data_IF_582921356987
#
_entry.id   IF_582921356987
#
_cell.length_a   1.000
_cell.length_b   1.000
_cell.length_c   1.000
_cell.angle_alpha   90.00
_cell.angle_beta   90.00
_cell.angle_gamma   90.00
#
_symmetry.space_group_name_H-M   'P 1'
#
loop_
_entity.id
_entity.type
_entity.pdbx_description
1 polymer ?
#
# COMPACT_ATOMS: atom_id res chain seq x y z
N UNK A 1 9.00 -13.28 44.05
CA UNK A 1 8.39 -14.13 42.88
C UNK A 1 7.60 -13.00 42.11
N UNK A 2 8.08 -12.75 40.79
CA UNK A 2 6.93 -12.46 40.18
C UNK A 2 5.12 -12.86 40.05
N UNK A 3 4.24 -11.93 40.54
CA UNK A 3 3.16 -12.29 39.83
C UNK A 3 2.12 -11.89 38.69
N UNK A 4 3.62 -11.95 37.97
CA UNK A 4 2.93 -11.44 36.53
C UNK A 4 2.70 -12.61 35.53
N UNK A 5 1.51 -13.31 34.81
CA UNK A 5 1.34 -14.21 33.91
C UNK A 5 2.03 -13.87 32.90
N UNK A 6 2.95 -13.00 32.25
CA UNK A 6 3.83 -13.00 31.43
C UNK A 6 4.93 -13.80 31.78
N UNK A 7 5.83 -12.93 33.15
CA UNK A 7 6.82 -13.67 33.88
C UNK A 7 7.17 -15.18 34.20
N UNK A 8 5.55 -15.93 34.27
CA UNK A 8 5.32 -17.27 34.50
C UNK A 8 5.54 -17.87 33.04
N UNK A 9 5.03 -17.40 32.34
CA UNK A 9 4.69 -18.07 30.72
C UNK A 9 6.11 -17.75 30.18
N UNK A 10 6.82 -16.59 30.22
CA UNK A 10 8.38 -16.43 29.49
C UNK A 10 9.24 -17.18 30.58
N UNK A 11 9.15 -17.59 31.43
CA UNK A 11 10.10 -18.50 32.65
C UNK A 11 9.70 -20.16 31.96
N UNK A 12 8.21 -20.52 31.53
CA UNK A 12 8.08 -21.99 31.10
C UNK A 12 9.05 -22.02 29.48
N UNK A 13 8.64 -20.91 28.97
CA UNK A 13 9.44 -20.91 27.51
C UNK A 13 10.95 -21.20 27.84
N UNK A 14 11.39 -20.43 28.74
CA UNK A 14 12.88 -20.75 28.92
C UNK A 14 13.22 -22.31 29.82
N UNK A 15 12.49 -22.91 30.45
CA UNK A 15 12.97 -24.13 30.96
C UNK A 15 12.59 -24.80 29.83
N UNK A 16 11.40 -25.03 28.90
CA UNK A 16 11.63 -25.67 28.11
C UNK A 16 12.78 -25.74 27.11
N UNK A 17 12.76 -24.32 26.67
CA UNK A 17 13.99 -24.33 25.83
C UNK A 17 15.25 -25.00 26.48
N UNK A 18 15.41 -24.72 27.95
CA UNK A 18 16.76 -25.12 28.60
C UNK A 18 16.81 -26.64 28.58
N UNK A 19 15.34 -27.20 28.49
CA UNK A 19 15.35 -28.85 28.97
C UNK A 19 15.71 -29.45 27.79
N UNK A 20 15.21 -28.83 26.08
CA UNK A 20 15.59 -29.60 24.97
C UNK A 20 16.66 -28.38 24.08
N UNK A 21 18.07 -27.87 24.79
CA UNK A 21 19.10 -27.68 23.50
C UNK A 21 19.15 -28.32 22.73
N UNK A 22 18.88 -27.99 21.45
CA UNK A 22 19.30 -28.48 20.42
C UNK A 22 20.67 -27.43 20.07
N UNK A 23 21.86 -28.70 20.36
CA UNK A 23 23.02 -27.87 20.21
C UNK A 23 23.35 -28.21 18.74
N UNK A 24 23.49 -26.17 17.95
CA UNK A 24 24.02 -26.42 16.96
C UNK A 24 25.80 -26.14 16.65
N UNK A 25 26.47 -27.20 16.70
CA UNK A 25 27.90 -26.94 16.81
C UNK A 25 28.70 -25.71 16.53
N UNK A 26 28.14 -24.96 15.15
CA UNK A 26 29.01 -23.93 14.28
C UNK A 26 27.92 -23.27 13.96
N UNK A 27 27.37 -21.80 13.71
CA UNK A 27 26.88 -21.11 12.96
C UNK A 27 27.68 -21.00 11.71
N UNK A 28 26.68 -20.74 10.57
CA UNK A 28 27.20 -20.38 8.98
C UNK A 28 28.38 -19.50 9.62
N UNK A 29 28.93 -19.25 8.59
CA UNK A 29 30.22 -17.98 8.35
C UNK A 29 29.30 -16.44 7.88
N UNK A 30 28.21 -16.44 7.05
CA UNK A 30 27.80 -15.41 6.71
C UNK A 30 27.24 -14.74 8.04
N UNK A 31 26.54 -15.81 8.65
CA UNK A 31 25.62 -15.52 9.71
C UNK A 31 26.73 -14.85 10.71
N UNK A 32 27.45 -15.26 11.25
CA UNK A 32 28.92 -14.60 11.60
C UNK A 32 29.19 -13.22 11.70
N UNK A 33 29.44 -13.14 10.45
CA UNK A 33 29.87 -11.91 9.58
C UNK A 33 28.82 -10.97 10.11
N UNK A 34 27.74 -11.41 9.74
CA UNK A 34 26.70 -9.81 10.32
C UNK A 34 26.24 -9.69 11.93
N UNK A 35 26.91 -10.35 13.16
CA UNK A 35 26.88 -10.04 13.68
C UNK A 35 27.64 -8.56 14.51
N UNK A 36 27.45 -8.02 15.48
CA UNK A 36 28.08 -6.70 15.84
C UNK A 36 30.07 -7.57 16.48
N UNK A 37 30.89 -6.54 16.10
CA UNK A 37 32.31 -6.48 16.25
C UNK A 37 32.04 -7.12 17.81
N UNK A 38 33.28 -8.05 17.98
CA UNK A 38 33.25 -8.46 19.74
C UNK A 38 31.46 -9.47 20.32
N UNK A 39 31.08 -9.83 19.11
CA UNK A 39 30.06 -10.86 19.47
C UNK A 39 30.59 -12.49 20.00
N UNK A 40 30.37 -13.05 20.90
CA UNK A 40 30.79 -14.38 21.46
C UNK A 40 29.13 -15.04 21.37
N UNK A 41 29.38 -16.39 20.75
CA UNK A 41 28.11 -17.35 20.30
C UNK A 41 28.29 -18.25 21.73
N UNK A 42 27.45 -18.39 22.52
CA UNK A 42 26.65 -19.02 23.48
C UNK A 42 26.28 -20.13 23.10
N UNK A 43 25.09 -20.07 22.86
CA UNK A 43 24.49 -21.40 21.92
C UNK A 43 23.88 -20.30 20.72
N UNK A 44 23.07 -21.56 20.10
CA UNK A 44 22.20 -21.71 19.04
C UNK A 44 21.08 -22.85 19.25
N UNK A 45 19.90 -22.21 19.57
CA UNK A 45 18.32 -23.18 20.12
C UNK A 45 17.74 -22.44 19.20
N UNK A 46 16.91 -23.76 18.17
CA UNK A 46 16.13 -23.63 17.37
C UNK A 46 14.57 -23.41 18.18
N UNK A 47 13.93 -22.03 17.77
CA UNK A 47 12.96 -21.73 18.41
C UNK A 47 11.16 -21.93 18.44
N UNK A 48 11.53 -23.08 17.41
CA UNK A 48 10.40 -24.00 16.29
C UNK A 48 9.79 -23.02 15.29
N UNK A 49 8.86 -22.92 14.63
CA UNK A 49 8.69 -22.13 13.38
C UNK A 49 7.60 -21.31 13.73
N UNK A 50 8.00 -20.49 13.29
CA UNK A 50 6.93 -18.62 13.14
C UNK A 50 5.44 -19.42 12.76
N UNK A 51 4.64 -18.40 12.60
CA UNK A 51 3.70 -18.53 12.38
C UNK A 51 3.68 -17.97 10.62
N UNK A 52 4.74 -17.24 10.11
CA UNK A 52 5.47 -17.04 9.05
C UNK A 52 5.77 -18.38 8.28
N UNK A 53 6.71 -19.00 9.13
CA UNK A 53 7.41 -20.79 8.46
C UNK A 53 6.42 -21.33 8.28
N UNK A 54 5.43 -21.69 9.64
CA UNK A 54 4.11 -22.42 9.06
C UNK A 54 3.02 -22.02 8.07
N UNK A 55 2.90 -20.94 7.50
CA UNK A 55 1.80 -20.34 6.44
C UNK A 55 2.11 -20.32 5.18
N UNK A 56 3.69 -19.98 5.08
CA UNK A 56 4.73 -20.00 3.99
C UNK A 56 5.37 -21.68 3.82
N UNK A 57 4.16 -22.75 3.53
CA UNK A 57 4.70 -23.97 3.00
C UNK A 57 5.45 -23.87 2.26
N UNK A 58 7.01 -23.06 2.31
CA UNK A 58 8.07 -23.56 1.36
C UNK A 58 8.64 -22.47 1.75
N UNK A 59 10.38 -22.86 2.63
CA UNK A 59 11.32 -21.86 2.47
C UNK A 59 11.58 -21.28 0.59
N UNK A 60 11.09 -20.32 0.18
CA UNK A 60 11.10 -19.79 -1.14
C UNK A 60 12.95 -19.41 -1.03
N UNK A 61 13.36 -20.74 -1.98
CA UNK A 61 14.63 -20.58 -2.25
C UNK A 61 15.11 -19.52 -3.54
N UNK A 62 16.32 -19.07 -3.70
CA UNK A 62 16.72 -18.52 -4.52
C UNK A 62 16.49 -17.01 -4.43
N UNK A 63 15.75 -16.33 -5.47
CA UNK A 63 15.90 -14.74 -5.75
C UNK A 63 14.27 -14.16 -5.30
N UNK A 64 13.01 -14.90 -5.57
CA UNK A 64 11.88 -14.84 -4.30
C UNK A 64 12.73 -15.06 -2.65
N UNK A 65 13.09 -15.96 -2.30
CA UNK A 65 13.80 -15.75 -0.78
C UNK A 65 14.60 -15.00 -0.37
N UNK A 66 15.22 -14.18 -1.44
CA UNK A 66 16.32 -12.66 -1.39
C UNK A 66 15.48 -11.84 -1.21
N UNK A 67 14.66 -11.61 -1.64
CA UNK A 67 13.45 -10.50 -2.02
C UNK A 67 12.62 -10.08 -0.60
N UNK A 68 12.23 -11.80 -0.30
CA UNK A 68 11.45 -11.47 1.32
C UNK A 68 12.50 -11.16 2.47
N UNK A 69 13.58 -11.58 2.36
CA UNK A 69 14.21 -11.33 3.44
C UNK A 69 14.97 -10.14 3.58
N UNK A 70 15.53 -9.43 2.53
CA UNK A 70 15.92 -8.13 2.05
C UNK A 70 14.54 -7.35 2.15
N UNK A 71 13.30 -7.31 1.71
CA UNK A 71 12.45 -6.93 1.82
C UNK A 71 11.84 -6.50 3.33
N UNK A 72 11.74 -7.70 4.36
CA UNK A 72 11.70 -7.91 5.57
C UNK A 72 12.68 -6.97 6.69
N UNK A 73 14.12 -6.88 6.50
CA UNK A 73 15.37 -6.53 6.59
C UNK A 73 15.31 -4.50 6.69
N UNK A 74 14.88 -4.43 5.38
CA UNK A 74 14.59 -2.90 4.83
C UNK A 74 13.52 -1.92 5.54
N UNK A 75 12.50 -2.94 5.62
CA UNK A 75 11.32 -2.59 6.29
C UNK A 75 11.31 -2.39 8.07
N UNK A 76 11.60 -3.47 8.82
CA UNK A 76 11.78 -3.59 10.12
C UNK A 76 13.09 -2.32 9.96
N UNK A 77 14.27 -1.86 9.12
CA UNK A 77 15.18 -1.09 9.43
C UNK A 77 14.53 0.42 9.11
N UNK A 78 13.53 0.56 8.70
CA UNK A 78 13.19 1.40 7.99
C UNK A 78 12.09 2.24 9.61
N UNK A 79 11.35 1.16 9.85
CA UNK A 79 10.45 1.38 11.35
C UNK A 79 11.13 1.36 12.59
N UNK A 80 12.28 1.01 12.70
CA UNK A 80 13.38 0.70 13.95
C UNK A 80 13.88 2.63 14.04
N UNK A 81 14.06 2.94 12.80
CA UNK A 81 14.42 4.64 12.63
C UNK A 81 13.56 5.71 13.28
N UNK A 82 12.22 5.59 13.29
CA UNK A 82 11.42 5.99 13.79
C UNK A 82 10.65 5.30 15.48
N UNK A 83 10.88 4.21 15.67
CA UNK A 83 10.16 3.50 16.53
C UNK A 83 11.49 2.53 17.05
N UNK A 84 12.81 3.03 17.86
CA UNK A 84 14.08 2.28 18.05
C UNK A 84 13.51 1.57 19.12
N UNK A 85 12.91 1.83 20.34
CA UNK A 85 12.67 1.15 21.43
C UNK A 85 11.50 0.13 21.54
N UNK A 86 10.90 0.08 20.32
CA UNK A 86 9.40 -0.56 19.99
C UNK A 86 9.65 -1.58 18.54
N UNK A 87 10.99 -1.54 18.12
CA UNK A 87 10.82 -3.00 17.14
C UNK A 87 12.27 -3.68 17.30
N UNK A 88 12.72 -5.34 17.31
CA UNK A 88 13.32 -6.02 17.44
C UNK A 88 14.85 -5.23 16.57
N UNK A 89 15.80 -4.89 17.35
CA UNK A 89 17.01 -3.78 16.17
C UNK A 89 17.29 -5.16 15.17
N UNK A 90 17.03 -4.63 13.83
CA UNK A 90 17.51 -5.51 12.65
C UNK A 90 18.99 -5.10 12.62
N UNK A 91 19.41 -6.37 12.93
CA UNK A 91 21.39 -6.60 12.96
C UNK A 91 21.72 -6.77 11.29
N UNK A 92 21.09 -8.04 10.13
CA UNK A 92 22.11 -8.26 8.84
C UNK A 92 20.77 -9.10 8.56
N UNK A 93 21.17 -9.22 6.80
CA UNK A 93 20.51 -10.32 6.37
C UNK A 93 21.73 -11.19 5.26
N UNK A 94 21.30 -12.09 4.73
CA UNK A 94 22.35 -12.28 3.51
C UNK A 94 21.88 -14.23 3.31
N UNK A 95 22.55 -14.63 2.33
CA UNK A 95 22.43 -15.91 1.67
C UNK A 95 23.41 -17.12 3.12
N UNK A 96 23.11 -18.06 3.39
CA UNK A 96 23.77 -18.89 4.03
C UNK A 96 24.92 -19.06 3.30
N UNK A 97 26.01 -19.61 3.99
CA UNK A 97 27.09 -20.16 2.99
C UNK A 97 27.34 -21.75 3.15
N UNK A 98 26.74 -22.17 3.78
CA UNK A 98 26.30 -23.65 3.58
C UNK A 98 25.20 -23.95 2.86
N UNK A 99 24.05 -23.48 2.69
CA UNK A 99 23.12 -23.78 1.89
C UNK A 99 22.79 -22.51 0.84
N UNK A 100 23.22 -22.72 -0.23
CA UNK A 100 23.07 -21.66 -1.32
C UNK A 100 21.68 -21.99 -2.02
N UNK A 101 21.16 -20.42 -1.59
CA UNK A 101 19.70 -20.37 -2.57
C UNK A 101 18.88 -20.10 -1.43
N UNK A 102 18.81 -20.39 0.04
CA UNK A 102 18.66 -20.01 1.37
C UNK A 102 18.99 -18.85 1.69
N UNK A 103 18.30 -18.15 2.49
CA UNK A 103 18.32 -16.59 3.03
C UNK A 103 18.28 -16.30 4.16
N UNK A 104 18.28 -15.91 4.96
CA UNK A 104 18.40 -15.62 6.60
C UNK A 104 18.61 -13.75 7.14
N UNK A 105 17.63 -13.54 7.94
CA UNK A 105 17.52 -11.99 8.76
C UNK A 105 17.44 -12.23 10.05
N UNK A 106 19.12 -11.39 10.37
CA UNK A 106 19.02 -10.94 12.21
C UNK A 106 18.78 -10.45 12.10
N UNK A 107 17.87 -10.30 13.64
CA UNK A 107 17.84 -9.29 14.67
C UNK A 107 17.62 -9.71 15.95
N UNK A 108 17.65 -8.35 16.79
CA UNK A 108 17.66 -8.33 18.30
C UNK A 108 16.84 -9.49 19.05
N UNK A 109 16.57 -10.52 19.66
CA UNK A 109 15.94 -11.37 20.38
C UNK A 109 15.30 -11.15 21.31
N UNK A 110 13.61 -10.88 21.46
CA UNK A 110 13.09 -10.56 22.55
C UNK A 110 11.97 -11.51 23.16
N UNK A 111 11.87 -12.00 24.83
CA UNK A 111 11.25 -12.56 24.86
C UNK A 111 9.87 -12.73 25.01
N UNK A 112 8.95 -13.02 24.27
CA UNK A 112 7.48 -12.36 23.79
C UNK A 112 6.38 -12.94 24.57
N UNK A 113 5.13 -11.98 24.95
CA UNK A 113 3.80 -12.80 25.75
C UNK A 113 3.07 -12.39 24.84
N UNK A 114 2.33 -13.11 24.98
CA UNK A 114 0.83 -12.84 23.53
C UNK A 114 -0.32 -12.14 25.15
N UNK A 115 -0.29 -11.15 25.24
CA UNK A 115 -1.04 -10.37 26.35
C UNK A 115 -2.16 -9.24 25.13
N UNK A 116 -2.74 -8.46 25.60
CA UNK A 116 -3.61 -7.79 25.27
C UNK A 116 -2.41 -6.39 25.52
N UNK A 117 -2.22 -5.63 24.23
CA UNK A 117 -1.58 -4.16 24.82
C UNK A 117 -2.33 -3.37 25.25
N UNK A 118 -1.72 -2.23 26.03
CA UNK A 118 -2.95 -1.20 26.64
C UNK A 118 -2.99 -0.33 25.55
N UNK A 119 -4.06 0.21 25.31
CA UNK A 119 -5.00 1.10 24.59
C UNK A 119 -3.91 2.24 24.34
N UNK A 120 -3.67 2.89 25.30
CA UNK A 120 -3.19 4.52 25.28
C UNK A 120 -1.87 4.24 24.35
N UNK A 121 -0.62 3.32 25.04
CA UNK A 121 0.53 3.13 24.77
C UNK A 121 0.44 2.66 23.57
N UNK A 122 0.21 1.48 22.54
CA UNK A 122 0.19 1.26 21.49
C UNK A 122 -0.15 2.04 20.57
N UNK A 123 -1.33 3.43 20.77
CA UNK A 123 -1.57 4.03 20.10
C UNK A 123 -0.60 5.37 20.39
N UNK A 124 0.01 5.91 21.24
CA UNK A 124 1.05 6.78 21.27
C UNK A 124 2.34 6.60 20.74
N UNK A 125 2.61 4.85 20.36
CA UNK A 125 3.81 4.44 19.87
C UNK A 125 3.46 4.36 18.54
N UNK A 126 2.62 3.98 17.72
CA UNK A 126 2.32 3.93 16.20
C UNK A 126 1.34 5.76 16.17
N UNK A 127 0.96 6.03 16.83
CA UNK A 127 0.85 8.02 16.24
C UNK A 127 2.13 8.64 16.17
N UNK A 128 3.53 8.34 17.42
CA UNK A 128 4.61 8.93 16.92
C UNK A 128 5.25 8.12 15.70
N UNK A 129 4.64 7.26 15.27
CA UNK A 129 5.55 6.71 14.21
C UNK A 129 5.35 7.82 12.84
N UNK A 130 3.61 7.16 12.79
CA UNK A 130 2.90 7.94 11.83
C UNK A 130 2.88 9.76 11.84
N UNK A 131 2.84 10.21 13.04
CA UNK A 131 3.57 12.01 12.71
C UNK A 131 4.88 12.33 12.61
N UNK A 132 6.10 11.86 12.94
CA UNK A 132 7.49 11.65 12.90
C UNK A 132 7.92 11.51 11.32
N UNK A 133 6.98 10.61 11.02
CA UNK A 133 7.38 10.19 9.30
C UNK A 133 6.46 11.23 8.42
N UNK A 134 5.20 11.24 8.54
CA UNK A 134 4.50 12.08 7.83
C UNK A 134 4.92 13.32 7.19
N UNK A 135 5.01 13.17 5.83
CA UNK A 135 5.96 14.30 4.59
C UNK A 135 7.48 13.78 4.10
N UNK A 136 8.11 12.41 5.08
CA UNK A 136 9.17 12.06 4.35
C UNK A 136 9.95 11.13 3.73
N UNK A 137 8.37 11.20 2.95
CA UNK A 137 8.16 9.85 2.20
C UNK A 137 9.58 10.56 0.94
N UNK A 138 10.35 9.88 0.75
CA UNK A 138 11.74 10.27 -0.08
C UNK A 138 11.41 10.83 -1.51
N UNK A 139 9.94 10.34 -2.28
CA UNK A 139 9.32 10.66 -3.61
C UNK A 139 8.30 11.90 -3.24
N UNK A 140 7.86 12.10 -2.04
CA UNK A 140 6.83 12.95 -1.68
C UNK A 140 5.10 12.34 -2.00
N UNK A 141 5.11 11.00 -2.19
CA UNK A 141 4.27 10.24 -3.15
C UNK A 141 3.97 8.95 -2.58
N UNK A 142 2.75 8.26 -2.38
CA UNK A 142 2.51 7.22 -1.69
C UNK A 142 3.05 6.09 -2.40
N UNK A 143 3.19 5.02 -1.85
CA UNK A 143 3.64 3.54 -2.53
C UNK A 143 2.60 2.90 -1.84
N UNK A 144 1.90 2.36 -3.03
CA UNK A 144 1.17 1.31 -2.75
C UNK A 144 0.44 0.44 -4.85
N UNK A 145 1.07 -0.76 -4.75
CA UNK A 145 0.28 -1.66 -5.54
C UNK A 145 -0.50 -3.07 -5.06
N UNK A 146 -0.51 -2.70 -3.83
CA UNK A 146 -1.07 -3.83 -2.74
C UNK A 146 -2.46 -4.72 -3.11
N UNK A 147 -3.10 -3.84 -3.45
CA UNK A 147 -5.12 -4.13 -3.44
C UNK A 147 -5.04 -5.47 -4.48
N UNK A 148 -4.17 -4.75 -6.12
CA UNK A 148 -4.43 -5.85 -7.10
C UNK A 148 -3.75 -6.95 -6.40
N UNK A 149 -2.80 -7.10 -6.21
CA UNK A 149 -1.52 -7.78 -5.58
C UNK A 149 -2.47 -8.95 -4.93
N UNK A 150 -2.26 -8.39 -3.51
CA UNK A 150 -3.62 -9.31 -2.77
C UNK A 150 -4.69 -10.29 -3.32
N UNK A 151 -5.87 -9.69 -4.50
CA UNK A 151 -6.59 -10.09 -4.83
C UNK A 151 -6.22 -11.29 -5.85
N UNK A 152 -4.70 -10.94 -6.72
CA UNK A 152 -4.52 -11.72 -7.07
C UNK A 152 -3.92 -12.83 -7.04
N UNK A 153 -2.76 -12.60 -5.27
CA UNK A 153 -2.62 -13.82 -4.33
C UNK A 153 -3.47 -14.57 -4.28
N UNK A 154 -4.80 -14.12 -3.67
CA UNK A 154 -6.08 -15.04 -3.02
C UNK A 154 -6.49 -15.83 -4.48
N UNK A 155 -6.50 -15.20 -5.71
CA UNK A 155 -7.35 -15.62 -6.76
C UNK A 155 -6.58 -17.23 -7.12
N UNK A 156 -4.65 -16.99 -6.68
CA UNK A 156 -3.86 -18.59 -7.15
C UNK A 156 -4.26 -19.18 -6.29
N UNK A 157 -4.32 -18.98 -5.09
CA UNK A 157 -4.33 -19.84 -3.77
C UNK A 157 -5.50 -20.36 -3.71
N UNK A 158 -7.06 -19.79 -4.26
CA UNK A 158 -8.17 -20.22 -4.21
C UNK A 158 -9.19 -20.84 -5.39
N UNK A 159 -8.14 -20.06 -6.62
CA UNK A 159 -8.67 -20.37 -7.57
C UNK A 159 -9.79 -18.93 -8.38
N UNK A 160 -9.98 -19.43 -9.75
CA UNK A 160 -10.98 -18.11 -10.13
C UNK A 160 -12.45 -18.39 -9.48
N UNK A 161 -13.04 -17.27 -9.43
CA UNK A 161 -14.39 -16.94 -8.98
C UNK A 161 -14.92 -15.53 -9.81
N UNK A 162 -15.99 -15.49 -10.46
CA UNK A 162 -16.53 -14.76 -11.55
C UNK A 162 -17.33 -13.92 -10.94
N UNK A 163 -17.60 -13.99 -9.79
CA UNK A 163 -18.88 -12.99 -9.23
C UNK A 163 -17.41 -12.18 -8.23
N UNK A 164 -16.61 -12.75 -7.03
CA UNK A 164 -15.55 -12.23 -7.27
C UNK A 164 -14.37 -11.31 -7.79
N UNK A 165 -14.66 -11.93 -9.45
CA UNK A 165 -13.59 -10.94 -10.19
C UNK A 165 -14.66 -9.56 -10.62
N UNK A 166 -15.80 -9.89 -11.16
CA UNK A 166 -17.09 -8.79 -11.23
C UNK A 166 -16.95 -7.42 -10.38
N UNK A 167 -17.09 -8.25 -8.89
CA UNK A 167 -17.44 -7.44 -7.68
C UNK A 167 -15.82 -6.07 -7.20
N UNK A 168 -14.24 -7.44 -7.88
CA UNK A 168 -13.20 -6.79 -7.57
C UNK A 168 -13.22 -5.19 -8.72
N UNK A 169 -13.49 -5.59 -10.14
CA UNK A 169 -13.53 -4.36 -10.86
C UNK A 169 -14.50 -3.38 -11.00
N UNK A 170 -15.49 -3.50 -10.19
CA UNK A 170 -16.19 -2.82 -9.55
C UNK A 170 -15.59 -1.91 -8.17
N UNK A 171 -15.07 -2.56 -7.16
CA UNK A 171 -13.79 -2.04 -6.00
C UNK A 171 -12.82 -0.97 -6.95
N UNK A 172 -12.41 -1.42 -7.81
CA UNK A 172 -11.02 -0.95 -8.37
C UNK A 172 -11.74 0.05 -9.04
N UNK A 173 -13.00 0.63 -10.21
CA UNK A 173 -13.52 1.21 -10.91
C UNK A 173 -14.44 2.62 -9.80
N UNK A 174 -14.94 2.15 -8.85
CA UNK A 174 -16.15 2.86 -8.88
C UNK A 174 -15.58 3.23 -7.20
N UNK A 175 -15.19 2.29 -6.46
CA UNK A 175 -15.56 2.51 -4.85
C UNK A 175 -14.51 2.75 -4.19
N UNK A 176 -13.49 2.96 -4.78
CA UNK A 176 -12.20 2.94 -4.73
C UNK A 176 -11.54 4.30 -4.36
N UNK A 177 -12.06 4.77 -6.56
CA UNK A 177 -12.03 5.86 -6.45
C UNK A 177 -12.91 7.30 -5.40
N UNK A 178 -14.45 6.63 -5.51
CA UNK A 178 -15.07 7.36 -4.56
C UNK A 178 -14.41 7.35 -2.93
N UNK A 179 -14.08 6.24 -2.53
CA UNK A 179 -13.20 6.78 -1.26
C UNK A 179 -12.41 7.72 -1.11
N UNK A 180 -11.21 7.18 -1.80
CA UNK A 180 -10.01 7.96 -1.63
C UNK A 180 -9.71 8.86 -2.27
N UNK A 181 -10.51 9.30 -3.91
CA UNK A 181 -10.32 10.61 -4.15
C UNK A 181 -10.65 11.87 -3.10
N UNK A 182 -11.70 11.71 -2.61
CA UNK A 182 -12.10 12.82 -1.48
C UNK A 182 -10.92 13.55 -0.43
N UNK A 183 -10.10 12.04 0.11
CA UNK A 183 -9.23 12.87 0.66
C UNK A 183 -7.79 13.56 0.61
N UNK A 184 -8.03 14.07 -0.96
CA UNK A 184 -6.57 14.47 -1.73
C UNK A 184 -7.78 15.76 -2.77
N UNK A 185 -8.82 15.87 -2.79
CA UNK A 185 -9.87 16.72 -3.40
C UNK A 185 -10.79 18.02 -2.17
N UNK A 186 -10.97 19.26 -3.10
CA UNK A 186 -12.18 19.85 -2.32
C UNK A 186 -11.06 20.64 -1.04
N UNK A 187 -9.84 21.03 -1.09
CA UNK A 187 -9.25 21.41 -0.26
C UNK A 187 -8.50 20.63 1.29
N UNK A 188 -9.01 19.52 0.92
CA UNK A 188 -8.39 18.29 1.79
C UNK A 188 -7.28 17.54 1.42
N UNK A 189 -6.34 17.14 2.00
CA UNK A 189 -4.97 17.03 1.16
C UNK A 189 -4.54 15.72 2.64
N UNK A 190 -4.08 14.73 2.15
CA UNK A 190 -3.56 13.50 2.91
C UNK A 190 -1.97 14.03 3.02
N UNK A 191 -0.85 13.52 3.78
CA UNK A 191 0.40 13.75 3.77
C UNK A 191 1.12 12.06 3.50
N UNK A 192 1.78 11.28 3.09
CA UNK A 192 2.46 9.90 3.35
C UNK A 192 2.90 9.99 4.16
N UNK A 193 2.57 8.76 4.98
CA UNK A 193 3.40 8.56 6.31
C UNK A 193 4.29 7.45 6.71
N UNK A 194 5.11 7.27 7.20
CA UNK A 194 5.65 5.30 7.00
C UNK A 194 4.45 4.29 7.79
N UNK A 195 3.64 3.60 7.71
CA UNK A 195 2.83 2.39 8.03
C UNK A 195 3.53 1.21 7.90
N UNK A 196 3.11 0.52 9.04
CA UNK A 196 3.43 -1.01 9.35
C UNK A 196 2.94 -2.06 7.99
N UNK A 197 1.71 -1.44 7.89
CA UNK A 197 0.66 -2.26 7.02
C UNK A 197 0.63 -4.21 7.62
N UNK A 198 0.95 -4.69 8.70
CA UNK A 198 0.35 -5.90 8.86
C UNK A 198 0.24 -5.80 10.52
N UNK A 199 0.01 -4.83 11.39
CA UNK A 199 -0.15 -4.51 12.52
C UNK A 199 -1.53 -5.32 13.13
N UNK A 200 -1.47 -6.09 13.81
CA UNK A 200 -2.37 -7.18 14.24
C UNK A 200 -1.97 -7.34 15.79
N UNK A 201 -2.63 -8.34 16.46
CA UNK A 201 -2.13 -8.79 17.82
C UNK A 201 -0.76 -9.50 18.10
N UNK A 202 -0.64 -9.84 16.55
CA UNK A 202 0.18 -11.19 16.68
C UNK A 202 1.75 -10.63 16.27
N UNK A 203 1.38 -9.52 15.78
CA UNK A 203 2.82 -8.98 15.35
C UNK A 203 3.33 -7.81 16.14
N UNK A 204 2.25 -7.68 17.49
CA UNK A 204 2.66 -6.28 18.26
C UNK A 204 2.53 -7.43 19.60
N UNK A 205 3.58 -7.61 20.87
CA UNK A 205 3.21 -8.59 21.55
C UNK A 205 4.39 -7.51 22.97
N UNK A 206 3.84 -8.13 24.12
CA UNK A 206 4.72 -7.47 25.16
C UNK A 206 6.51 -8.66 25.39
N UNK A 207 7.53 -7.48 25.54
CA UNK A 207 8.19 -7.76 25.94
C UNK A 207 8.45 -8.65 27.68
N UNK A 208 9.03 -9.65 27.85
CA UNK A 208 8.40 -10.30 28.99
C UNK A 208 9.44 -9.80 30.22
N UNK A 209 10.29 -9.32 29.95
CA UNK A 209 11.42 -8.61 31.21
C UNK A 209 11.15 -7.43 31.46
N UNK A 210 10.96 -6.51 29.82
CA UNK A 210 10.51 -4.84 30.51
C UNK A 210 9.52 -4.80 30.57
N UNK A 211 8.01 -5.38 29.65
CA UNK A 211 6.54 -5.11 29.18
C UNK A 211 6.61 -3.87 28.55
N UNK A 212 7.70 -3.29 27.63
CA UNK A 212 7.37 -2.66 26.63
C UNK A 212 6.69 -3.39 25.24
N UNK A 213 5.98 -2.64 24.47
CA UNK A 213 4.79 -3.05 23.33
C UNK A 213 6.31 -3.16 22.25
N UNK A 214 6.32 -4.22 21.78
CA UNK A 214 7.66 -4.60 20.60
C UNK A 214 6.91 -5.17 19.37
N UNK A 215 6.57 -4.05 18.38
CA UNK A 215 6.30 -4.62 17.15
C UNK A 215 7.10 -4.96 16.18
N UNK A 216 6.80 -6.08 14.94
CA UNK A 216 7.61 -6.87 14.10
C UNK A 216 7.19 -7.49 13.32
N UNK A 217 7.24 -7.81 12.36
CA UNK A 217 7.39 -8.35 10.93
C UNK A 217 6.62 -7.06 10.18
N UNK A 218 6.99 -6.13 10.08
CA UNK A 218 6.23 -4.89 9.36
C UNK A 218 6.69 -5.12 8.07
N UNK A 219 5.33 -4.86 6.74
CA UNK A 219 5.57 -4.67 5.43
C UNK A 219 5.47 -3.37 4.92
N UNK A 220 6.55 -2.21 5.62
CA UNK A 220 6.53 -1.18 5.58
C UNK A 220 6.35 -0.39 4.14
N UNK A 221 5.54 1.17 4.25
CA UNK A 221 5.13 1.33 2.78
C UNK A 221 4.91 2.93 3.69
N UNK A 222 5.22 4.14 2.07
CA UNK A 222 4.54 5.42 2.73
C UNK A 222 3.20 5.38 1.80
N UNK A 223 1.97 5.62 3.04
CA UNK A 223 0.90 5.39 3.23
C UNK A 223 -0.39 6.33 3.88
N UNK A 224 -1.30 6.27 3.36
CA UNK A 224 -2.13 7.31 4.47
C UNK A 224 -2.01 6.29 5.71
N UNK A 225 -2.30 7.17 6.79
CA UNK A 225 -1.94 6.26 8.10
C UNK A 225 -2.85 5.73 8.51
N UNK A 226 -4.19 5.95 8.39
CA UNK A 226 -5.42 5.36 8.28
C UNK A 226 -5.87 3.98 8.09
N UNK A 227 -4.68 3.69 7.08
CA UNK A 227 -4.60 2.37 6.64
C UNK A 227 -3.89 1.34 7.42
N UNK A 228 -3.37 1.44 7.98
CA UNK A 228 -2.54 0.68 9.50
C UNK A 228 -4.11 -0.16 10.27
N UNK A 229 -5.03 0.67 10.04
CA UNK A 229 -5.95 0.43 11.12
C UNK A 229 -6.88 -0.81 10.76
N UNK A 230 -6.77 -1.34 9.24
CA UNK A 230 -7.56 -2.20 8.55
C UNK A 230 -7.56 -3.43 9.49
N UNK A 231 -6.50 -3.93 10.10
CA UNK A 231 -6.49 -5.05 10.63
C UNK A 231 -7.71 -4.71 11.97
N UNK A 232 -7.37 -4.13 12.48
CA UNK A 232 -8.03 -3.62 13.99
C UNK A 232 -9.84 -3.88 13.98
N UNK A 233 -9.97 -3.39 12.81
CA UNK A 233 -12.02 -3.72 12.27
C UNK A 233 -12.00 -5.33 12.28
N UNK A 234 -11.31 -5.79 12.08
CA UNK A 234 -11.26 -7.47 12.05
C UNK A 234 -11.79 -7.79 13.53
N UNK A 235 -13.13 -8.65 13.31
CA UNK A 235 -13.49 -8.95 14.82
C UNK A 235 -13.68 -10.20 15.48
N UNK A 236 -12.82 -10.79 14.92
CA UNK A 236 -11.44 -11.91 14.75
C UNK A 236 -9.91 -11.53 15.96
N UNK A 237 -9.88 -10.42 16.18
CA UNK A 237 -8.84 -9.56 16.56
C UNK A 237 -9.26 -8.39 17.91
N UNK A 238 -8.00 -8.49 18.78
CA UNK A 238 -8.72 -8.24 19.96
C UNK A 238 -7.71 -6.39 20.07
N UNK A 239 -7.48 -6.16 19.02
CA UNK A 239 -7.14 -4.66 18.70
C UNK A 239 -9.02 -4.35 17.90
N UNK A 240 -9.81 -3.32 18.41
CA UNK A 240 -11.03 -3.28 17.96
C UNK A 240 -11.08 -1.69 18.58
N UNK A 241 -12.45 -1.81 17.99
CA UNK A 241 -12.83 -0.03 18.53
C UNK A 241 -12.87 1.02 19.17
N UNK A 242 -11.87 0.28 20.80
CA UNK A 242 -11.17 1.35 22.00
C UNK A 242 -10.27 1.55 20.93
N UNK A 243 -8.89 0.93 20.49
CA UNK A 243 -8.17 1.33 19.90
C UNK A 243 -7.98 2.33 18.51
N UNK A 244 -8.95 2.26 17.64
CA UNK A 244 -9.55 2.97 16.20
C UNK A 244 -10.08 4.41 17.02
N UNK A 245 -10.86 4.55 18.36
CA UNK A 245 -11.32 5.75 18.68
C UNK A 245 -10.46 6.54 19.55
N UNK A 246 -9.13 5.67 20.12
CA UNK A 246 -8.01 6.24 21.21
C UNK A 246 -7.08 6.87 19.59
N UNK A 247 -6.90 5.98 18.55
CA UNK A 247 -6.13 6.74 17.77
C UNK A 247 -6.82 7.97 16.60
N UNK A 248 -7.64 7.83 16.93
CA UNK A 248 -8.56 9.09 16.11
C UNK A 248 -8.83 10.39 17.11
N UNK A 249 -8.66 10.08 18.45
CA UNK A 249 -8.50 11.33 19.40
C UNK A 249 -7.47 11.50 19.48
N UNK A 250 -6.00 11.13 19.41
CA UNK A 250 -4.99 11.52 19.06
C UNK A 250 -4.56 12.17 18.17
N UNK A 251 -4.71 11.72 16.53
CA UNK A 251 -4.41 12.12 15.00
C UNK A 251 -5.39 12.75 14.91
N UNK A 252 -6.60 12.64 14.94
CA UNK A 252 -7.76 13.52 14.19
C UNK A 252 -7.99 12.33 13.63
N UNK A 253 -9.56 13.00 12.24
CA UNK A 253 -10.31 12.12 11.69
C UNK A 253 -9.63 12.52 10.13
N UNK A 254 -9.17 11.88 8.96
CA UNK A 254 -9.36 12.93 7.79
C UNK A 254 -10.60 13.03 6.86
N UNK A 255 -10.34 14.40 6.49
CA UNK A 255 -11.87 14.51 5.71
C UNK A 255 -11.82 13.39 4.84
N UNK A 256 -13.46 13.74 3.79
CA UNK A 256 -14.72 13.84 4.85
C UNK A 256 -14.88 13.23 6.11
N UNK A 257 -14.74 13.34 7.37
CA UNK A 257 -15.03 12.14 8.26
C UNK A 257 -15.91 11.21 8.22
N UNK A 258 -17.31 11.71 7.30
CA UNK A 258 -18.26 10.95 6.94
C UNK A 258 -17.84 9.73 6.63
N UNK A 259 -17.17 9.30 5.74
CA UNK A 259 -16.55 8.29 5.15
C UNK A 259 -15.38 7.40 5.78
N UNK A 260 -15.70 7.68 7.01
CA UNK A 260 -14.18 7.31 7.64
C UNK A 260 -14.59 5.74 7.83
N UNK A 261 -15.88 5.23 8.14
CA UNK A 261 -16.15 4.08 8.71
C UNK A 261 -15.54 3.20 7.15
N UNK A 262 -15.99 3.57 6.01
CA UNK A 262 -15.94 3.01 4.90
C UNK A 262 -14.79 2.66 4.04
N UNK A 263 -14.17 3.95 4.00
CA UNK A 263 -12.36 3.61 3.54
C UNK A 263 -11.72 2.66 4.91
N UNK A 264 -12.03 2.49 6.16
CA UNK A 264 -11.91 1.31 7.10
C UNK A 264 -11.97 0.36 6.24
N UNK A 265 -13.38 0.06 6.47
CA UNK A 265 -13.55 -1.30 5.63
C UNK A 265 -13.21 -1.46 4.34
N UNK A 266 -12.80 -0.65 3.11
CA UNK A 266 -11.77 -0.79 2.07
C UNK A 266 -10.16 -1.76 2.60
N UNK A 267 -9.61 -0.53 3.90
CA UNK A 267 -8.22 -0.98 4.36
C UNK A 267 -8.71 -2.55 4.53
N UNK A 268 -9.53 -2.69 5.36
CA UNK A 268 -9.52 -4.16 6.02
C UNK A 268 -9.65 -5.01 4.89
N UNK A 269 -10.47 -4.89 4.06
CA UNK A 269 -10.66 -5.86 3.39
C UNK A 269 -9.60 -6.34 2.61
N UNK A 270 -8.26 -5.56 2.36
CA UNK A 270 -7.53 -6.21 1.90
C UNK A 270 -6.67 -7.39 3.25
N UNK A 271 -7.11 -7.44 3.92
CA UNK A 271 -6.72 -8.34 5.30
C UNK A 271 -7.39 -9.54 5.05
N UNK A 272 -8.60 -9.32 4.55
CA UNK A 272 -10.02 -10.17 4.35
C UNK A 272 -9.34 -11.38 2.82
N UNK A 273 -9.09 -10.75 2.26
CA UNK A 273 -8.28 -11.70 0.38
C UNK A 273 -7.04 -12.15 1.32
N UNK A 274 -6.05 -11.32 2.46
CA UNK A 274 -4.71 -11.98 2.75
C UNK A 274 -5.27 -13.33 3.88
N UNK A 275 -6.30 -13.44 4.21
CA UNK A 275 -6.31 -14.34 5.07
C UNK A 275 -7.12 -15.78 4.44
N UNK A 276 -7.69 -14.98 3.53
CA UNK A 276 -8.31 -16.16 2.49
C UNK A 276 -7.17 -16.83 1.88
N UNK A 277 -6.35 -16.37 0.75
CA UNK A 277 -5.04 -16.67 0.32
C UNK A 277 -4.38 -17.73 0.97
N UNK A 278 -3.71 -17.13 2.20
CA UNK A 278 -3.14 -18.04 3.33
C UNK A 278 -3.84 -19.21 3.94
N UNK A 279 -4.89 -19.37 4.08
CA UNK A 279 -6.16 -20.15 4.37
C UNK A 279 -6.81 -20.96 3.30
N UNK A 280 -6.14 -21.59 2.57
CA UNK A 280 -7.38 -22.08 1.50
C UNK A 280 -8.27 -22.63 1.54
N UNK A 281 -7.84 -23.89 2.71
CA UNK A 281 -8.70 -24.92 3.26
C UNK A 281 -9.99 -24.66 4.21
N UNK A 282 -10.21 -22.90 4.34
CA UNK A 282 -10.96 -22.66 5.40
C UNK A 282 -12.17 -21.34 4.43
N UNK A 283 -13.11 -22.09 4.00
CA UNK A 283 -13.98 -20.93 2.67
C UNK A 283 -14.37 -20.07 3.34
N UNK A 284 -14.46 -19.60 4.80
CA UNK A 284 -14.72 -19.19 5.71
C UNK A 284 -14.47 -17.77 5.15
N UNK A 285 -13.22 -17.45 5.36
CA UNK A 285 -12.16 -16.28 4.94
C UNK A 285 -12.79 -15.84 3.77
N UNK A 286 -12.84 -16.54 2.65
CA UNK A 286 -13.79 -16.25 1.12
C UNK A 286 -14.81 -15.73 1.04
N UNK A 287 -15.66 -16.53 2.29
CA UNK A 287 -17.14 -16.03 2.21
C UNK A 287 -17.04 -14.60 2.50
N UNK A 288 -16.57 -14.28 3.60
CA UNK A 288 -16.03 -13.24 4.53
C UNK A 288 -15.27 -12.17 3.57
N UNK A 289 -14.64 -12.27 2.64
CA UNK A 289 -13.93 -11.08 1.83
C UNK A 289 -15.17 -10.96 0.70
N UNK A 290 -15.37 -11.69 0.15
CA UNK A 290 -16.74 -11.26 -0.90
C UNK A 290 -17.88 -11.26 -0.20
N UNK A 291 -18.46 -11.08 0.98
CA UNK A 291 -19.48 -10.60 2.08
C UNK A 291 -19.16 -8.68 2.17
N UNK A 292 -18.01 -8.83 2.26
CA UNK A 292 -17.56 -7.47 2.79
C UNK A 292 -17.82 -6.21 1.65
N UNK A 293 -16.91 -7.59 0.20
CA UNK A 293 -16.31 -6.75 -0.93
C UNK A 293 -17.43 -6.27 -1.62
N UNK A 294 -19.10 -7.13 -1.74
CA UNK A 294 -20.08 -6.52 -2.21
C UNK A 294 -20.80 -5.91 -1.39
N UNK A 295 -20.68 -6.04 -0.46
CA UNK A 295 -21.32 -4.47 0.80
C UNK A 295 -20.88 -3.00 0.06
N UNK A 296 -19.66 -3.16 0.29
CA UNK A 296 -18.86 -1.73 -0.38
C UNK A 296 -19.24 -1.44 -1.83
N UNK A 297 -19.49 -2.52 -2.55
CA UNK A 297 -19.79 -2.28 -4.07
C UNK A 297 -21.71 -1.72 -4.46
N UNK A 298 -22.40 -2.48 -3.26
CA UNK A 298 -23.85 -2.20 -3.89
C UNK A 298 -23.87 -1.29 -3.18
N UNK A 299 -23.31 -0.28 -1.51
CA UNK A 299 -23.38 0.71 -0.83
C UNK A 299 -22.75 1.88 -2.18
N UNK A 300 -22.17 1.96 -2.76
CA UNK A 300 -21.37 3.20 -3.91
C UNK A 300 -21.60 2.50 -5.12
N UNK A 301 -23.08 2.27 -5.73
CA UNK A 301 -23.68 1.90 -7.05
C UNK A 301 -22.85 2.75 -7.73
N UNK A 302 -22.82 4.33 -7.99
CA UNK A 302 -22.85 5.13 -8.57
C UNK A 302 -20.91 5.58 -8.49
N UNK A 303 -20.34 5.40 -7.64
CA UNK A 303 -19.11 5.31 -7.26
C UNK A 303 -18.46 7.17 -7.12
N UNK A 304 -17.72 7.09 -7.70
CA UNK A 304 -17.48 8.94 -7.58
C UNK A 304 -17.83 9.99 -8.20
N UNK A 305 -18.90 10.14 -9.33
CA UNK A 305 -19.40 10.45 -9.65
C UNK A 305 -21.10 11.03 -8.39
N UNK A 306 -21.76 9.89 -8.30
CA UNK A 306 -22.31 10.12 -7.07
C UNK A 306 -22.01 11.18 -6.09
N UNK A 307 -21.06 11.20 -5.61
CA UNK A 307 -20.12 12.17 -4.41
C UNK A 307 -20.10 13.16 -5.01
N UNK A 308 -19.51 13.98 -6.24
CA UNK A 308 -19.87 14.92 -7.01
C UNK A 308 -21.09 15.35 -7.09
N UNK A 309 -22.44 14.86 -7.34
CA UNK A 309 -23.69 14.94 -7.69
C UNK A 309 -24.13 15.50 -6.06
N UNK A 310 -24.12 14.88 -5.12
CA UNK A 310 -24.63 15.36 -4.10
C UNK A 310 -23.59 16.36 -3.04
N UNK A 311 -22.05 16.69 -3.76
CA UNK A 311 -21.64 18.26 -3.76
C UNK A 311 -22.10 19.20 -4.26
N UNK A 312 -22.81 18.73 -5.53
CA UNK A 312 -23.07 20.11 -6.42
C UNK A 312 -24.43 20.77 -5.45
N UNK A 313 -25.14 19.48 -5.54
CA UNK A 313 -26.71 19.49 -4.60
C UNK A 313 -26.60 20.13 -3.35
N UNK A 314 -25.86 20.42 -2.73
CA UNK A 314 -25.73 20.87 -1.25
C UNK A 314 -24.89 22.65 -1.75
N UNK A 315 -24.00 22.88 -2.52
CA UNK A 315 -23.74 24.18 -2.85
C UNK A 315 -24.83 24.67 -3.80
N UNK A 316 -26.27 24.08 -3.75
CA UNK A 316 -27.47 25.35 -4.66
C UNK A 316 -27.90 26.11 -3.43
N UNK A 317 -27.92 25.20 -2.94
CA UNK A 317 -28.64 26.66 -1.57
C UNK A 317 -28.50 27.64 -0.35
N UNK A 318 -28.12 28.15 -1.17
CA UNK A 318 -27.32 29.75 -0.85
C UNK A 318 -26.47 30.27 -1.95
N UNK A 319 -27.46 31.48 -2.65
CA UNK A 319 -26.92 32.39 -3.88
C UNK A 319 -25.93 33.33 -2.84
N UNK A 320 -24.45 33.54 -3.33
CA UNK A 320 -23.72 34.78 -2.95
C UNK A 320 -22.95 35.07 -4.20
N UNK A 321 -23.43 36.31 -4.51
CA UNK A 321 -22.59 36.99 -5.38
C UNK A 321 -21.34 37.30 -5.30
N UNK A 322 -20.59 37.23 -5.81
CA UNK A 322 -18.48 37.25 -5.60
C UNK A 322 -18.76 38.45 -6.47
N UNK A 323 -17.89 39.60 -5.54
CA UNK A 323 -17.54 40.95 -5.96
C UNK A 323 -16.38 40.62 -6.40
N UNK A 324 -15.55 41.23 -7.34
CA UNK A 324 -14.14 41.39 -8.50
C UNK A 324 -13.50 41.87 -7.91
N UNK A 325 -13.07 42.77 -6.20
CA UNK A 325 -12.14 43.08 -5.62
C UNK A 325 -11.84 42.97 -4.41
N UNK A 326 -10.91 41.70 -4.23
CA UNK A 326 -9.83 42.19 -3.01
C UNK A 326 -8.99 40.85 -3.36
N UNK A 327 -7.81 41.61 -4.10
CA UNK A 327 -6.43 40.88 -4.46
C UNK A 327 -5.99 41.30 -2.78
N UNK A 328 -5.41 40.08 -2.09
CA UNK A 328 -4.66 40.48 -1.10
C UNK A 328 -3.46 39.00 -0.80
N UNK A 329 -2.12 39.65 -1.39
CA UNK A 329 -0.96 38.94 -1.22
C UNK A 329 -0.89 37.59 -0.44
N UNK A 330 -0.27 36.64 -0.63
CA UNK A 330 0.33 35.39 0.00
C UNK A 330 1.34 34.88 -0.39
N UNK A 331 2.40 35.03 -0.28
CA UNK A 331 3.48 34.12 -0.69
C UNK A 331 3.68 32.73 0.23
N UNK A 332 4.32 31.62 0.50
CA UNK A 332 4.27 30.43 -0.45
C UNK A 332 4.33 29.12 0.50
N UNK A 333 3.26 28.43 -0.27
CA UNK A 333 3.02 27.77 1.04
C UNK A 333 1.96 25.84 1.01
N UNK A 334 0.68 26.46 0.65
CA UNK A 334 -0.38 25.09 -0.25
C UNK A 334 -1.00 25.84 -1.16
N UNK A 335 -0.73 24.86 -2.03
CA UNK A 335 -1.65 25.66 -3.21
C UNK A 335 -2.93 24.57 -3.17
N UNK A 336 -4.08 25.30 -3.30
CA UNK A 336 -5.34 24.96 -3.05
C UNK A 336 -5.48 24.33 -4.33
N UNK A 337 -6.59 23.66 -4.76
CA UNK A 337 -7.15 22.28 -5.85
C UNK A 337 -7.19 23.41 -7.32
N UNK A 338 -7.82 24.27 -7.14
CA UNK A 338 -7.98 25.74 -7.96
C UNK A 338 -7.20 26.62 -7.83
N UNK A 339 -5.43 26.12 -7.83
CA UNK A 339 -4.63 26.65 -8.06
C UNK A 339 -3.86 26.01 -8.81
N UNK A 340 -3.48 24.63 -8.52
CA UNK A 340 -3.20 23.58 -8.95
C UNK A 340 -4.54 23.44 -10.65
N UNK A 341 -5.90 23.21 -10.29
CA UNK A 341 -6.18 23.31 -12.03
C UNK A 341 -5.52 24.85 -12.50
N UNK A 342 -5.43 25.69 -12.40
CA UNK A 342 -5.27 27.26 -12.57
C UNK A 342 -3.93 27.39 -12.85
N UNK A 343 -2.74 26.33 -12.57
CA UNK A 343 -1.57 26.65 -12.83
C UNK A 343 -1.52 25.50 -13.81
N UNK A 344 -2.23 24.38 -13.88
CA UNK A 344 -2.58 22.82 -15.08
C UNK A 344 -2.96 23.71 -16.42
N UNK A 345 -4.13 24.89 -16.08
CA UNK A 345 -4.73 25.29 -17.11
C UNK A 345 -3.56 26.12 -17.46
N UNK A 346 -2.85 27.15 -16.92
CA UNK A 346 -1.49 28.20 -17.19
C UNK A 346 -0.67 26.81 -17.91
N UNK A 347 -0.30 26.12 -17.15
CA UNK A 347 0.80 25.10 -18.17
C UNK A 347 0.65 24.68 -19.52
N UNK A 348 -1.33 24.21 -19.46
CA UNK A 348 -1.54 23.70 -20.84
C UNK A 348 -1.40 24.72 -22.04
N UNK A 349 -2.04 25.96 -21.52
CA UNK A 349 -2.03 27.04 -22.20
C UNK A 349 -0.94 27.69 -22.83
N UNK A 350 0.10 27.63 -21.88
CA UNK A 350 1.56 28.12 -22.15
C UNK A 350 2.56 27.60 -22.73
N UNK A 351 2.51 26.28 -22.53
CA UNK A 351 3.10 25.04 -23.10
C UNK A 351 3.38 25.37 -24.15
N UNK A 352 4.62 25.24 -25.11
CA UNK A 352 4.68 24.96 -26.11
C UNK A 352 5.82 24.06 -27.19
N UNK A 353 4.92 23.16 -27.82
CA UNK A 353 5.98 22.05 -28.33
C UNK A 353 7.04 22.76 -29.05
N UNK A 354 8.04 22.25 -28.66
CA UNK A 354 9.46 22.81 -29.34
C UNK A 354 9.47 22.83 -31.16
N UNK A 355 8.66 22.03 -31.29
CA UNK A 355 8.38 21.66 -32.67
C UNK A 355 7.19 21.89 -33.52
N UNK A 356 6.34 22.23 -32.65
CA UNK A 356 4.62 22.17 -32.96
C UNK A 356 4.16 20.88 -32.92
N UNK A 357 4.54 19.42 -32.84
CA UNK A 357 3.78 18.10 -32.78
C UNK A 357 4.03 17.46 -31.37
N UNK A 358 2.67 16.44 -31.70
CA UNK A 358 2.66 15.60 -30.15
C UNK A 358 3.97 14.77 -30.15
N UNK A 359 4.24 15.14 -28.72
CA UNK A 359 5.39 14.13 -28.30
C UNK A 359 6.42 14.48 -27.26
N UNK A 360 7.49 13.74 -27.27
CA UNK A 360 8.33 14.02 -25.86
C UNK A 360 9.79 14.12 -26.40
N UNK A 361 11.13 14.59 -25.93
CA UNK A 361 12.70 14.67 -26.36
C UNK A 361 12.96 13.51 -25.85
N UNK A 362 12.49 12.35 -25.05
CA UNK A 362 13.16 11.46 -24.12
C UNK A 362 12.58 10.77 -24.09
N UNK A 363 12.31 9.18 -23.82
CA UNK A 363 11.63 8.24 -23.27
C UNK A 363 11.26 8.64 -21.87
N UNK A 364 10.20 8.65 -21.52
CA UNK A 364 9.50 8.89 -20.45
C UNK A 364 9.43 7.01 -19.57
N UNK A 365 9.11 7.32 -18.07
CA UNK A 365 8.46 6.25 -17.35
C UNK A 365 7.32 6.68 -16.47
N UNK A 366 6.21 6.06 -16.30
CA UNK A 366 5.51 5.29 -15.55
C UNK A 366 5.70 3.89 -14.73
N UNK A 367 6.34 3.83 -13.45
CA UNK A 367 7.20 3.12 -12.84
C UNK A 367 8.15 2.48 -13.54
N UNK A 368 8.34 1.55 -14.10
CA UNK A 368 9.03 0.51 -14.29
C UNK A 368 8.81 0.33 -16.41
N UNK A 369 7.81 1.00 -16.62
CA UNK A 369 7.70 0.95 -17.68
C UNK A 369 7.91 2.14 -18.89
N UNK A 370 8.58 2.03 -19.87
CA UNK A 370 9.20 2.81 -20.84
C UNK A 370 7.84 3.15 -21.62
N UNK A 371 7.85 4.69 -21.61
CA UNK A 371 6.55 5.35 -22.15
C UNK A 371 7.39 5.89 -24.09
N UNK A 372 7.48 5.47 -24.65
CA UNK A 372 8.24 6.05 -26.03
C UNK A 372 7.04 6.82 -26.44
N UNK A 373 7.53 8.56 -26.59
CA UNK A 373 7.06 9.59 -26.97
C UNK A 373 7.22 10.11 -28.29
N UNK A 374 7.46 9.48 -29.30
CA UNK A 374 7.94 10.09 -30.67
C UNK A 374 7.34 10.83 -31.14
N UNK A 375 7.30 11.91 -31.83
CA UNK A 375 7.01 13.17 -32.52
C UNK A 375 6.29 13.02 -33.72
N UNK A 376 5.02 13.42 -33.14
CA UNK A 376 3.76 13.47 -34.56
C UNK A 376 2.90 14.32 -34.83
N UNK A 377 2.46 14.51 -36.21
CA UNK A 377 2.22 15.82 -36.24
C UNK A 377 0.45 15.92 -36.03
N UNK A 378 -0.10 14.63 -35.69
CA UNK A 378 -1.50 14.52 -35.68
C UNK A 378 -1.81 13.77 -34.12
N UNK A 379 -2.42 14.27 -33.13
CA UNK A 379 -3.12 13.91 -31.67
C UNK A 379 -3.68 12.15 -32.08
N UNK A 380 -4.73 12.02 -33.54
CA UNK A 380 -4.73 10.22 -33.30
C UNK A 380 -3.59 9.23 -33.49
N UNK A 381 -2.20 10.04 -34.53
CA UNK A 381 -0.76 9.19 -34.57
C UNK A 381 -0.23 9.22 -33.27
N UNK A 382 -0.33 10.15 -32.53
CA UNK A 382 0.27 9.90 -31.38
C UNK A 382 0.00 8.86 -30.47
N UNK A 383 -1.50 9.71 -30.09
CA UNK A 383 -2.27 8.76 -29.20
C UNK A 383 -2.61 6.54 -29.59
N UNK A 384 -2.74 7.15 -30.98
CA UNK A 384 -2.83 5.06 -31.31
C UNK A 384 -1.08 4.50 -31.37
N UNK A 385 -0.05 5.46 -31.57
CA UNK A 385 1.05 4.75 -31.37
C UNK A 385 1.26 4.42 -29.63
N UNK A 386 0.71 5.38 -28.87
CA UNK A 386 1.04 5.16 -27.21
C UNK A 386 0.09 3.85 -26.81
N UNK A 387 -0.76 4.27 -27.42
CA UNK A 387 -2.03 2.83 -27.03
C UNK A 387 -1.64 1.09 -27.49
N UNK A 388 -0.94 2.02 -28.68
CA UNK A 388 -0.39 0.28 -29.55
C UNK A 388 0.84 -0.21 -28.47
N UNK A 389 1.66 0.85 -28.05
CA UNK A 389 2.76 0.22 -27.25
C UNK A 389 2.40 -0.54 -25.66
N UNK A 390 1.20 0.10 -25.20
CA UNK A 390 0.72 -0.53 -23.81
C UNK A 390 -0.20 -1.71 -24.22
N UNK A 391 -0.59 -1.74 -25.73
CA UNK A 391 -1.11 -3.26 -25.77
C UNK A 391 -0.13 -4.47 -25.60
N UNK A 392 0.58 -3.90 -26.49
CA UNK A 392 2.24 -4.87 -26.80
C UNK A 392 3.07 -5.09 -25.43
N UNK A 393 3.09 -4.32 -24.85
CA UNK A 393 3.91 -4.62 -23.01
C UNK A 393 2.44 -5.64 -22.64
N UNK A 394 1.40 -5.10 -22.56
CA UNK A 394 -0.08 -6.03 -21.78
C UNK A 394 0.55 -7.75 -22.53
N UNK A 395 0.34 -7.34 -23.93
CA UNK A 395 0.33 -8.57 -24.26
C UNK A 395 1.95 -9.48 -24.62
N UNK A 396 3.05 -8.64 -24.02
CA UNK A 396 4.27 -9.49 -23.73
C UNK A 396 4.26 -9.91 -22.30
N UNK A 397 3.87 -9.36 -21.06
CA UNK A 397 3.56 -10.02 -19.73
C UNK A 397 2.40 -10.96 -19.77
N UNK A 398 1.49 -11.32 -20.34
CA UNK A 398 0.22 -11.79 -20.50
C UNK A 398 0.26 -12.96 -21.38
N UNK A 399 0.79 -12.84 -22.29
CA UNK A 399 0.70 -13.95 -23.17
C UNK A 399 -0.35 -13.82 -24.39
N UNK A 400 -0.27 -14.29 -26.23
CA UNK A 400 -1.38 -14.17 -26.77
C UNK A 400 -2.88 -14.34 -26.47
N UNK A 401 -3.85 -13.58 -26.52
CA UNK A 401 -4.73 -14.00 -26.15
C UNK A 401 -6.08 -13.58 -27.86
N UNK A 402 -6.49 -14.49 -28.30
CA UNK A 402 -7.36 -13.92 -29.47
C UNK A 402 -8.05 -12.86 -29.34
N UNK A 403 -8.92 -13.10 -28.38
CA UNK A 403 -10.01 -12.33 -27.94
C UNK A 403 -9.47 -10.30 -27.56
N UNK A 404 -8.80 -10.40 -26.98
CA UNK A 404 -7.94 -8.92 -26.78
C UNK A 404 -7.40 -8.10 -28.39
N UNK A 405 -7.08 -8.97 -29.48
CA UNK A 405 -6.52 -8.88 -30.88
C UNK A 405 -7.35 -8.24 -31.52
N UNK A 406 -8.44 -8.76 -31.87
CA UNK A 406 -9.72 -8.45 -32.47
C UNK A 406 -10.15 -7.05 -31.85
N UNK A 407 -10.29 -6.81 -30.51
CA UNK A 407 -10.67 -5.83 -29.95
C UNK A 407 -9.57 -4.56 -30.26
N UNK A 408 -8.43 -4.90 -30.45
CA UNK A 408 -7.47 -3.78 -30.09
C UNK A 408 -7.29 -3.27 -31.49
N UNK A 409 -7.31 -3.93 -32.80
CA UNK A 409 -7.86 -3.30 -34.05
C UNK A 409 -9.01 -2.73 -34.00
N UNK A 410 -10.00 -3.49 -33.97
CA UNK A 410 -11.27 -2.16 -33.74
C UNK A 410 -10.90 -1.17 -33.28
N UNK A 411 -10.33 -1.29 -31.82
CA UNK A 411 -10.27 0.23 -31.00
C UNK A 411 -9.25 1.36 -31.89
N UNK A 412 -8.32 1.01 -32.33
CA UNK A 412 -7.07 1.81 -33.24
C UNK A 412 -7.63 1.99 -34.46
N UNK A 413 -8.53 1.33 -35.18
CA UNK A 413 -9.09 1.70 -36.56
C UNK A 413 -9.75 2.43 -36.91
N UNK A 414 -11.00 2.27 -36.09
CA UNK A 414 -12.50 2.59 -35.78
C UNK A 414 -12.95 3.30 -35.14
N UNK A 415 -12.13 2.99 -33.70
CA UNK A 415 -12.78 3.77 -32.44
C UNK A 415 -12.02 5.19 -32.16
N UNK A 416 -10.76 5.08 -31.95
CA UNK A 416 -9.23 6.20 -32.29
C UNK A 416 -9.40 7.14 -33.14
N UNK A 417 -9.56 6.79 -34.24
CA UNK A 417 -9.84 7.77 -35.84
C UNK A 417 -11.25 8.36 -35.45
N UNK A 418 -12.51 7.75 -34.91
CA UNK A 418 -13.92 8.40 -34.73
C UNK A 418 -13.86 9.41 -33.81
N UNK A 419 -13.20 9.01 -32.51
CA UNK A 419 -13.25 9.73 -31.47
C UNK A 419 -12.27 11.19 -31.71
N UNK A 420 -10.76 11.20 -32.22
CA UNK A 420 -9.70 12.10 -32.52
C UNK A 420 -9.80 12.90 -33.90
N UNK A 421 -10.24 12.46 -34.87
CA UNK A 421 -10.35 13.32 -36.10
C UNK A 421 -11.19 14.74 -35.97
N UNK A 422 -12.51 14.58 -35.20
CA UNK A 422 -13.32 15.53 -34.93
C UNK A 422 -12.64 16.80 -34.59
N UNK A 423 -11.37 16.30 -33.66
CA UNK A 423 -11.05 17.23 -32.87
C UNK A 423 -10.06 18.31 -33.47
N UNK A 424 -9.72 17.69 -35.00
CA UNK A 424 -8.28 18.11 -35.82
C UNK A 424 -8.85 18.68 -37.07
N UNK A 425 -10.76 18.72 -37.53
CA UNK A 425 -11.54 18.66 -38.54
C UNK A 425 -12.46 19.61 -38.16
N UNK A 426 -12.59 20.71 -39.27
CA UNK A 426 -13.91 20.97 -39.57
C UNK A 426 -13.17 22.73 -38.85
N UNK A 427 -12.01 23.13 -39.07
CA UNK A 427 -11.51 24.59 -38.70
C UNK A 427 -11.23 24.29 -37.09
N UNK A 428 -11.48 23.22 -36.58
CA UNK A 428 -11.03 22.71 -34.89
C UNK A 428 -9.11 22.37 -35.55
N UNK A 429 -8.58 22.79 -34.56
CA UNK A 429 -7.09 22.44 -34.31
C UNK A 429 -6.63 21.85 -32.45
N UNK A 430 -6.14 21.31 -32.33
CA UNK A 430 -5.65 20.63 -31.23
C UNK A 430 -3.79 21.00 -31.34
N UNK A 431 -3.42 22.04 -30.11
CA UNK A 431 -2.55 22.63 -29.43
C UNK A 431 -1.61 21.07 -28.85
N UNK A 432 -0.71 20.67 -29.21
CA UNK A 432 0.16 19.94 -28.76
C UNK A 432 0.98 20.68 -26.91
N UNK A 433 -0.01 20.39 -25.87
CA UNK A 433 0.52 20.81 -24.63
C UNK A 433 1.07 19.87 -23.85
N UNK A 434 1.95 20.59 -22.73
CA UNK A 434 2.75 19.54 -21.99
C UNK A 434 1.87 18.99 -20.73
N UNK A 435 1.55 17.94 -20.73
CA UNK A 435 1.07 17.50 -19.71
C UNK A 435 1.47 17.27 -18.52
N UNK A 436 1.53 17.39 -17.37
CA UNK A 436 1.77 16.87 -16.43
C UNK A 436 1.44 15.59 -15.93
N UNK A 437 2.34 14.64 -15.53
CA UNK A 437 2.20 13.19 -14.98
C UNK A 437 1.38 13.00 -14.44
N UNK A 438 0.29 11.30 -15.17
CA UNK A 438 -0.84 10.61 -14.38
C UNK A 438 -1.82 11.22 -13.95
N UNK A 439 -2.58 12.20 -14.92
CA UNK A 439 -3.60 12.35 -15.10
C UNK A 439 -4.69 11.75 -15.55
#
# INVERSE_FOLDING_TARGET
>A
MSTNPADAYAEKLRREREASPIVIDRLDDNVLAKLPEGSEVVSAVPSGASAWCKTFRSYESGEPGRRMVEGAFQSDSVYASYAPDNVPTPVGFGEFKDDSGTWFYVCEFHDMVDDLQDVVDLVDILSKVHRTSMGKSPTGKFGFAAMNSMYDFEKRAQGRDEELDNLFDALCNKVIPRLLRPLESEGHSIEPCLIHSDLWPGNCMLDANTGDIIMFDSCAFWGHNEADLGPWRAPRYRLGRPYLRQYQKVMGISEPQADWDDWNALYALRYDFLVSALYPNETKFRDMARRELRALVEYYPGGLQEYYDQSNATKHSGEIELDPQIIVDLEPGARSTEDFARSLAKLHQNSRSPNSWFGFHITTYNGNLPQDNPWTRSWEKFFSNRLRQMLSIEQAIQGPSPEPQGLSEALLEKVVPRLSRPLETGGRTKKPSLLYRDL
#
